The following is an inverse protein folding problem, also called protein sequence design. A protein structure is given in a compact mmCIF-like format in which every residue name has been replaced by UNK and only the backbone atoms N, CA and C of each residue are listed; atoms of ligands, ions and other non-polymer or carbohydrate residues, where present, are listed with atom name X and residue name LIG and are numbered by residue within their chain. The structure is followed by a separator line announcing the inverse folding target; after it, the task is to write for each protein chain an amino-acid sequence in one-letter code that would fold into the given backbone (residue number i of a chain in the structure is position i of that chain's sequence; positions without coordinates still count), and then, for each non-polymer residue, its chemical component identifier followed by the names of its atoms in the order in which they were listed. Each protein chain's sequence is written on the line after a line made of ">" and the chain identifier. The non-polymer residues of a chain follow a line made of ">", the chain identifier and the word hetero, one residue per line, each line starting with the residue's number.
data_IF_359884152990
#
_entry.id   IF_359884152990
#
_cell.length_a   1.000
_cell.length_b   1.000
_cell.length_c   1.000
_cell.angle_alpha   90.00
_cell.angle_beta   90.00
_cell.angle_gamma   90.00
#
_symmetry.space_group_name_H-M   'P 1'
#
loop_
_entity.id
_entity.type
_entity.pdbx_description
1 polymer ?
#
# COMPACT_ATOMS: atom_id res chain seq x y z
N UNK A 1 -9.51 -72.50 -34.28
CA UNK A 1 -8.22 -72.11 -33.68
C UNK A 1 -8.64 -70.42 -33.68
N UNK A 2 -9.38 -69.51 -32.43
CA UNK A 2 -9.75 -68.72 -32.15
C UNK A 2 -8.90 -67.49 -31.87
N UNK A 3 -8.53 -66.50 -32.96
CA UNK A 3 -7.81 -65.26 -32.77
C UNK A 3 -8.99 -64.24 -31.41
N UNK A 4 -8.44 -64.39 -30.28
CA UNK A 4 -8.91 -62.68 -29.49
C UNK A 4 -8.48 -61.99 -29.25
N UNK A 5 -9.63 -60.94 -29.81
CA UNK A 5 -9.48 -59.62 -29.84
C UNK A 5 -9.02 -58.76 -28.76
N UNK A 6 -8.07 -58.33 -28.33
CA UNK A 6 -7.71 -57.30 -27.29
C UNK A 6 -8.36 -56.37 -27.53
N UNK A 7 -9.50 -56.12 -25.51
CA UNK A 7 -10.16 -55.08 -25.44
C UNK A 7 -9.23 -53.48 -25.18
N UNK A 8 -9.88 -52.52 -26.01
CA UNK A 8 -9.40 -51.15 -26.06
C UNK A 8 -9.58 -50.52 -24.76
N UNK A 9 -8.68 -50.41 -23.78
CA UNK A 9 -9.20 -49.64 -22.41
C UNK A 9 -9.20 -48.35 -22.93
N UNK A 10 -10.07 -47.90 -22.85
CA UNK A 10 -10.35 -46.38 -22.72
C UNK A 10 -10.18 -45.25 -21.17
N UNK A 11 -9.27 -44.60 -21.12
CA UNK A 11 -8.63 -43.99 -20.15
C UNK A 11 -9.89 -42.95 -19.36
N UNK A 12 -10.26 -43.50 -18.13
CA UNK A 12 -11.03 -43.18 -17.22
C UNK A 12 -9.98 -41.62 -16.95
N UNK A 13 -9.77 -40.98 -17.43
CA UNK A 13 -9.14 -38.96 -16.97
C UNK A 13 -10.31 -38.56 -17.18
N UNK A 14 -11.20 -38.04 -16.58
CA UNK A 14 -12.25 -37.40 -16.44
C UNK A 14 -11.57 -35.33 -16.74
N UNK A 15 -11.67 -34.90 -17.54
CA UNK A 15 -11.22 -33.83 -18.65
C UNK A 15 -11.73 -32.69 -17.17
N UNK A 16 -11.65 -32.65 -16.39
CA UNK A 16 -12.48 -31.43 -15.06
C UNK A 16 -11.98 -30.62 -14.57
N UNK A 17 -10.43 -30.95 -15.14
CA UNK A 17 -9.65 -29.33 -14.66
C UNK A 17 -9.79 -28.03 -15.70
N UNK A 18 -10.69 -27.15 -16.14
CA UNK A 18 -9.97 -26.67 -17.05
C UNK A 18 -9.71 -25.29 -16.58
N UNK A 19 -8.31 -25.45 -16.16
CA UNK A 19 -7.46 -24.52 -15.28
C UNK A 19 -7.40 -23.20 -15.86
N UNK A 20 -7.97 -22.99 -17.06
CA UNK A 20 -8.15 -21.31 -18.23
C UNK A 20 -9.53 -21.15 -18.55
N UNK A 21 -10.84 -22.18 -17.83
CA UNK A 21 -11.80 -21.46 -17.74
C UNK A 21 -12.36 -21.00 -16.30
N UNK A 22 -11.52 -20.02 -15.69
CA UNK A 22 -11.77 -18.91 -14.85
C UNK A 22 -12.80 -18.38 -15.59
N UNK A 23 -14.04 -18.13 -16.10
CA UNK A 23 -14.77 -17.51 -15.95
C UNK A 23 -14.64 -16.48 -15.06
N UNK A 24 -14.05 -15.19 -15.44
CA UNK A 24 -13.95 -14.49 -14.23
C UNK A 24 -15.41 -13.40 -13.80
N UNK A 25 -15.35 -14.07 -13.18
CA UNK A 25 -16.72 -14.24 -11.72
C UNK A 25 -16.84 -12.49 -12.05
N UNK A 26 -17.40 -11.68 -12.41
CA UNK A 26 -17.17 -10.43 -12.67
C UNK A 26 -16.49 -9.72 -11.34
N UNK A 27 -15.04 -9.13 -12.11
CA UNK A 27 -14.70 -8.02 -11.51
C UNK A 27 -15.46 -6.96 -11.54
N UNK A 28 -16.50 -7.05 -10.55
CA UNK A 28 -17.20 -5.69 -9.91
C UNK A 28 -16.18 -5.01 -9.88
N UNK A 29 -15.99 -3.32 -10.93
CA UNK A 29 -15.96 -2.65 -10.49
C UNK A 29 -16.31 -2.28 -9.28
N UNK A 30 -16.09 -2.69 -8.16
CA UNK A 30 -16.40 -2.56 -6.94
C UNK A 30 -14.95 -1.43 -6.95
N UNK A 31 -15.23 -0.07 -6.28
CA UNK A 31 -14.46 1.54 -6.48
C UNK A 31 -13.45 1.34 -5.95
N UNK A 32 -12.54 0.61 -6.01
CA UNK A 32 -11.42 0.09 -6.04
C UNK A 32 -10.79 1.36 -5.02
N UNK A 33 -11.44 2.89 -5.67
CA UNK A 33 -11.49 4.25 -5.06
C UNK A 33 -12.05 4.36 -4.02
N UNK A 34 -12.81 3.54 -3.22
CA UNK A 34 -14.05 3.97 -2.02
C UNK A 34 -13.13 2.99 -0.73
N UNK A 35 -12.50 2.12 -1.17
CA UNK A 35 -11.24 1.65 -0.03
C UNK A 35 -10.24 1.94 -0.10
N UNK A 36 -9.59 2.38 -0.86
CA UNK A 36 -8.28 3.24 -1.48
C UNK A 36 -8.46 4.94 0.07
N UNK A 37 -9.47 5.12 0.33
CA UNK A 37 -9.93 6.43 0.64
C UNK A 37 -10.38 6.18 2.32
N UNK A 38 -10.83 4.90 2.48
CA UNK A 38 -10.79 4.63 3.85
C UNK A 38 -9.90 4.82 5.01
N UNK A 39 -8.53 5.43 4.60
CA UNK A 39 -7.65 5.89 5.40
C UNK A 39 -7.48 7.56 5.45
N UNK A 40 -8.47 8.17 4.66
CA UNK A 40 -8.50 9.42 4.88
C UNK A 40 -10.38 9.91 5.59
N UNK A 41 -9.76 10.90 6.76
CA UNK A 41 -10.90 11.29 7.32
C UNK A 41 -11.12 13.02 6.87
N UNK A 42 -12.11 13.19 7.04
CA UNK A 42 -12.01 15.03 6.72
C UNK A 42 -12.35 15.56 8.27
N UNK A 43 -11.58 16.28 9.06
CA UNK A 43 -12.23 17.34 10.13
C UNK A 43 -12.96 18.91 9.49
N UNK A 44 -14.01 18.77 10.21
CA UNK A 44 -14.67 20.31 9.60
C UNK A 44 -15.21 21.16 11.07
N UNK A 45 -15.32 22.30 10.75
CA UNK A 45 -15.56 22.90 12.51
C UNK A 45 -14.91 23.60 12.92
N UNK A 46 -13.75 23.56 12.23
CA UNK A 46 -12.40 24.25 13.02
C UNK A 46 -12.25 25.53 13.58
N UNK A 47 -12.45 25.73 14.46
CA UNK A 47 -12.22 27.17 14.60
C UNK A 47 -11.26 28.08 13.92
N UNK A 48 -11.00 29.39 13.40
CA UNK A 48 -9.71 29.71 12.92
C UNK A 48 -8.75 30.25 13.92
N UNK A 49 -9.05 29.91 14.63
CA UNK A 49 -7.56 30.14 15.96
C UNK A 49 -7.09 28.56 16.09
N UNK A 50 -7.68 27.96 15.44
CA UNK A 50 -6.64 26.36 15.70
C UNK A 50 -5.63 26.22 14.47
N UNK A 51 -4.33 25.99 14.71
CA UNK A 51 -3.67 25.74 13.71
C UNK A 51 -3.12 24.42 13.77
N UNK A 52 -2.50 23.73 13.00
CA UNK A 52 -1.65 22.11 12.49
C UNK A 52 -1.00 21.94 13.63
N UNK A 53 -0.71 22.29 14.53
CA UNK A 53 -0.03 22.47 15.78
C UNK A 53 -0.99 21.17 17.05
N UNK A 54 -1.67 22.60 16.88
CA UNK A 54 -3.17 22.27 17.84
C UNK A 54 -3.95 20.74 17.67
N UNK A 55 -4.13 20.80 16.05
CA UNK A 55 -4.75 19.49 15.78
C UNK A 55 -3.82 18.16 15.82
N UNK A 56 -2.37 18.43 15.87
CA UNK A 56 -1.45 17.49 15.76
C UNK A 56 -1.39 17.14 17.40
N UNK A 57 -1.43 18.18 18.17
CA UNK A 57 -1.93 18.07 20.02
C UNK A 57 -2.78 16.98 20.56
N UNK A 58 -3.89 17.23 19.74
CA UNK A 58 -5.42 16.51 19.55
C UNK A 58 -4.82 15.31 19.43
N UNK A 59 -4.09 14.84 18.07
CA UNK A 59 -3.87 13.71 17.77
C UNK A 59 -2.80 12.79 18.19
N UNK A 60 -1.93 13.42 19.02
CA UNK A 60 -0.70 13.06 19.75
C UNK A 60 -0.83 11.98 20.37
N UNK A 61 -1.63 11.02 20.47
CA UNK A 61 -2.50 9.83 20.97
C UNK A 61 -1.98 8.75 19.77
N UNK A 62 -2.25 9.10 18.58
CA UNK A 62 -1.95 8.00 17.52
C UNK A 62 -0.35 8.59 16.98
N UNK A 63 0.41 7.90 17.96
CA UNK A 63 1.96 8.29 17.52
C UNK A 63 2.70 7.92 16.32
N UNK A 64 2.11 7.44 15.53
CA UNK A 64 2.82 6.55 14.32
C UNK A 64 1.65 6.48 12.86
N UNK A 65 1.42 7.65 11.85
CA UNK A 65 1.26 7.79 11.01
C UNK A 65 -0.01 8.36 10.92
N UNK A 66 -0.19 9.59 10.89
CA UNK A 66 -1.04 10.75 11.25
C UNK A 66 -0.41 11.79 10.51
N UNK A 67 -0.93 12.45 8.97
CA UNK A 67 -0.74 13.44 8.78
C UNK A 67 -1.96 14.41 7.92
N UNK A 68 -1.74 16.10 8.34
CA UNK A 68 -2.79 16.76 7.95
C UNK A 68 -2.44 17.68 7.03
N UNK A 69 -3.74 17.90 6.07
CA UNK A 69 -3.70 18.45 5.13
C UNK A 69 -4.54 20.12 5.05
N UNK A 70 -4.36 20.83 5.37
CA UNK A 70 -5.60 21.95 5.16
C UNK A 70 -5.86 22.14 3.63
N UNK A 71 -7.50 21.72 3.61
CA UNK A 71 -8.31 22.42 2.61
C UNK A 71 -8.71 24.16 2.38
N UNK A 72 -9.09 24.34 3.75
CA UNK A 72 -9.33 25.64 4.20
C UNK A 72 -9.55 25.80 5.23
N UNK A 73 -9.69 27.15 5.88
CA UNK A 73 -9.43 27.86 7.28
C UNK A 73 -10.28 27.29 8.48
N UNK A 74 -11.27 26.16 7.95
CA UNK A 74 -12.46 25.50 8.46
C UNK A 74 -12.63 24.05 8.44
N UNK A 75 -11.70 23.71 7.73
CA UNK A 75 -11.57 22.44 6.57
C UNK A 75 -9.99 21.63 6.38
N UNK A 76 -9.78 20.74 7.11
CA UNK A 76 -8.55 19.73 6.98
C UNK A 76 -9.18 18.01 6.54
N UNK A 77 -7.83 18.06 6.03
CA UNK A 77 -7.77 16.23 5.72
C UNK A 77 -7.35 15.67 6.46
N UNK A 78 -7.35 14.75 7.19
CA UNK A 78 -6.47 13.90 8.02
C UNK A 78 -6.19 12.53 7.20
N UNK A 79 -4.98 12.32 7.29
CA UNK A 79 -4.67 11.02 6.39
C UNK A 79 -3.69 10.40 7.79
N UNK A 80 -4.52 9.32 7.34
CA UNK A 80 -4.41 8.17 8.90
C UNK A 80 -3.79 6.46 8.27
N UNK A 81 -3.06 6.09 9.44
CA UNK A 81 -3.02 4.67 9.02
C UNK A 81 -4.36 4.09 8.82
N UNK A 82 -4.22 2.96 8.29
CA UNK A 82 -6.13 2.40 8.56
C UNK A 82 -6.02 1.82 9.75
N UNK A 83 -5.45 0.99 11.08
CA UNK A 83 -5.79 0.87 12.08
C UNK A 83 -6.44 1.81 13.06
N UNK A 84 -5.69 3.32 12.84
CA UNK A 84 -5.93 4.61 13.57
C UNK A 84 -7.31 5.23 13.25
N UNK A 85 -7.92 5.17 12.22
CA UNK A 85 -8.68 5.67 11.31
C UNK A 85 -9.85 5.51 12.19
N UNK A 86 -10.11 4.42 12.53
CA UNK A 86 -11.68 4.09 13.11
C UNK A 86 -11.76 4.19 14.93
N UNK A 87 -10.50 4.49 15.16
CA UNK A 87 -10.10 5.28 16.82
C UNK A 87 -10.31 6.74 17.08
N UNK A 88 -10.18 7.66 15.70
CA UNK A 88 -9.80 8.83 15.53
C UNK A 88 -11.64 8.87 15.03
N UNK A 89 -12.23 8.51 14.49
CA UNK A 89 -13.79 8.72 14.20
C UNK A 89 -14.51 8.05 15.45
N UNK A 90 -13.93 7.57 16.39
CA UNK A 90 -14.68 7.38 17.80
C UNK A 90 -14.48 8.49 18.51
N UNK A 91 -13.09 8.99 18.48
CA UNK A 91 -12.77 10.22 19.34
C UNK A 91 -13.71 11.20 19.32
N UNK A 92 -14.29 11.83 19.74
CA UNK A 92 -15.24 13.30 20.09
C UNK A 92 -14.68 14.93 20.18
N UNK A 93 -13.85 15.23 19.86
CA UNK A 93 -13.69 16.74 20.26
C UNK A 93 -14.94 17.51 20.44
N UNK A 94 -14.45 18.65 21.41
CA UNK A 94 -15.54 19.30 21.86
C UNK A 94 -15.43 20.42 20.60
N UNK A 95 -14.66 21.25 19.76
CA UNK A 95 -14.58 22.23 19.22
C UNK A 95 -14.17 21.79 17.96
N UNK A 96 -14.49 20.42 17.15
CA UNK A 96 -14.35 19.97 15.89
C UNK A 96 -14.70 19.01 15.66
N UNK A 97 -15.35 18.37 14.70
CA UNK A 97 -15.93 17.08 14.01
C UNK A 97 -15.04 16.56 12.96
N UNK A 98 -15.16 15.38 13.82
CA UNK A 98 -14.29 14.55 12.48
C UNK A 98 -15.49 13.18 11.89
N UNK A 99 -15.55 13.39 10.74
CA UNK A 99 -16.06 12.34 9.35
C UNK A 99 -14.89 11.64 7.87
N UNK A 100 -15.92 10.08 8.36
CA UNK A 100 -15.43 9.93 7.11
C UNK A 100 -15.82 10.55 5.80
N UNK A 101 -14.69 10.26 4.94
CA UNK A 101 -14.72 10.80 3.54
C UNK A 101 -16.31 10.31 2.63
N UNK A 102 -16.19 9.32 2.94
CA UNK A 102 -17.75 9.10 2.25
C UNK A 102 -18.83 9.90 2.55
N UNK A 103 -19.07 10.58 3.43
CA UNK A 103 -19.99 11.74 4.35
C UNK A 103 -19.10 13.25 3.59
N UNK A 104 -18.11 13.12 3.25
CA UNK A 104 -17.91 14.46 3.27
C UNK A 104 -18.08 14.78 2.01
N UNK A 105 -17.91 16.74 1.94
CA UNK A 105 -17.75 17.95 0.84
C UNK A 105 -17.21 16.94 -0.76
N UNK A 106 -17.56 17.55 -1.85
CA UNK A 106 -16.64 17.19 -2.82
C UNK A 106 -15.85 17.70 -3.18
N UNK A 107 -15.84 18.89 -2.24
CA UNK A 107 -13.81 19.50 -2.69
C UNK A 107 -13.36 18.36 -1.95
N UNK A 108 -13.26 18.06 -0.56
CA UNK A 108 -12.29 17.64 0.20
C UNK A 108 -12.34 16.02 -0.63
N UNK A 109 -13.50 15.50 -1.35
CA UNK A 109 -12.90 14.49 -1.81
C UNK A 109 -11.90 14.19 -2.75
N UNK A 110 -11.96 15.91 -3.90
CA UNK A 110 -11.27 16.06 -5.32
C UNK A 110 -10.05 16.21 -4.34
N UNK A 111 -9.50 16.32 -3.27
CA UNK A 111 -8.45 16.67 -2.70
C UNK A 111 -8.25 15.67 -2.43
N UNK A 112 -9.07 14.78 -1.69
CA UNK A 112 -8.29 13.34 -1.04
C UNK A 112 -7.95 12.47 -2.44
N UNK A 113 -9.19 12.55 -2.99
CA UNK A 113 -8.28 11.68 -4.45
C UNK A 113 -6.97 12.39 -5.29
N UNK A 114 -6.97 13.22 -5.35
CA UNK A 114 -5.13 13.78 -5.59
C UNK A 114 -3.85 13.64 -4.95
N UNK A 115 -4.49 12.95 -4.09
CA UNK A 115 -3.55 12.37 -2.52
C UNK A 115 -3.16 11.02 -2.77
N UNK A 116 -4.52 10.28 -3.21
CA UNK A 116 -4.49 8.64 -3.05
C UNK A 116 -3.68 8.50 -4.00
N UNK A 117 -2.91 9.15 -5.09
CA UNK A 117 -2.24 8.63 -5.95
C UNK A 117 -1.02 7.91 -4.90
N UNK A 118 -0.44 6.58 -5.38
CA UNK A 118 0.01 5.72 -4.71
C UNK A 118 0.98 6.17 -3.67
N UNK A 119 0.80 6.11 -2.11
CA UNK A 119 1.21 6.25 -1.38
C UNK A 119 2.96 5.72 -1.57
N UNK A 120 4.07 7.36 -1.58
CA UNK A 120 5.22 7.06 -1.90
C UNK A 120 5.69 5.83 -0.82
N UNK A 121 5.72 4.69 -1.66
CA UNK A 121 6.32 3.66 -0.90
C UNK A 121 7.40 3.84 -0.09
N UNK A 122 7.38 3.91 1.36
CA UNK A 122 8.35 4.64 1.99
C UNK A 122 10.13 3.70 1.88
N UNK A 123 10.60 5.06 1.06
CA UNK A 123 11.70 4.72 0.69
C UNK A 123 12.37 3.64 1.39
N UNK A 124 12.66 2.23 0.56
CA UNK A 124 13.38 1.55 1.51
C UNK A 124 14.49 1.77 2.24
N UNK A 125 14.61 1.33 3.48
CA UNK A 125 16.01 1.74 3.72
C UNK A 125 17.11 1.51 2.82
N UNK A 126 17.96 2.44 2.61
CA UNK A 126 19.04 2.00 1.63
C UNK A 126 19.99 1.07 1.72
N UNK A 127 19.60 0.05 1.45
CA UNK A 127 20.13 -1.24 1.12
C UNK A 127 21.17 -1.52 0.51
N UNK A 128 22.58 -1.61 0.89
CA UNK A 128 24.02 -1.60 -0.20
C UNK A 128 23.19 -3.21 -0.87
N UNK A 129 23.31 -3.07 -2.20
CA UNK A 129 23.03 -3.63 -3.14
C UNK A 129 24.81 -5.25 -2.90
N UNK A 130 25.69 -4.32 -2.75
CA UNK A 130 26.93 -4.73 -2.09
C UNK A 130 26.82 -6.31 -0.90
N UNK A 131 26.52 -5.34 0.10
CA UNK A 131 25.76 -6.23 1.46
C UNK A 131 25.03 -7.23 0.68
N UNK A 132 23.82 -6.78 0.43
CA UNK A 132 22.88 -8.27 0.24
C UNK A 132 23.67 -9.25 -0.86
N UNK A 133 24.50 -8.45 -1.71
CA UNK A 133 24.95 -9.39 -2.49
C UNK A 133 26.18 -10.50 -1.62
N UNK A 134 26.78 -9.86 -0.32
CA UNK A 134 27.44 -10.98 -0.12
C UNK A 134 27.29 -12.12 0.87
N UNK A 135 25.99 -11.19 1.75
CA UNK A 135 25.01 -12.29 2.79
C UNK A 135 24.56 -13.54 1.70
N UNK A 136 23.93 -13.16 0.59
CA UNK A 136 23.44 -13.92 -0.40
C UNK A 136 24.44 -15.08 -0.52
N UNK A 137 25.89 -14.80 -1.25
CA UNK A 137 26.79 -15.51 -1.50
C UNK A 137 27.38 -16.60 -0.24
N UNK A 138 27.33 -15.64 0.74
CA UNK A 138 28.14 -16.19 1.97
C UNK A 138 27.02 -17.90 2.34
N UNK A 139 25.47 -17.28 2.42
CA UNK A 139 24.66 -18.10 2.65
C UNK A 139 24.64 -19.39 1.61
N UNK A 140 24.36 -19.07 0.62
CA UNK A 140 24.37 -19.94 -0.72
C UNK A 140 25.72 -20.83 -0.92
N UNK A 141 27.00 -20.17 -0.43
CA UNK A 141 28.04 -20.92 -0.71
C UNK A 141 29.02 -20.87 -2.25
N UNK A 142 27.99 -20.29 -2.92
CA UNK A 142 28.34 -19.28 -4.41
C UNK A 142 29.59 -18.89 -4.75
N UNK A 143 29.94 -19.10 -6.14
CA UNK A 143 31.06 -17.80 -6.06
C UNK A 143 30.94 -16.63 -6.78
N UNK A 144 31.16 -15.60 -6.45
CA UNK A 144 30.64 -14.07 -6.94
C UNK A 144 31.25 -14.36 -8.48
N UNK A 145 30.43 -13.60 -9.86
CA UNK A 145 29.87 -13.90 -11.52
C UNK A 145 30.55 -12.60 -11.78
N UNK A 146 30.72 -11.56 -10.47
CA UNK A 146 30.95 -10.11 -10.85
C UNK A 146 32.88 -9.62 -11.04
N UNK A 147 32.80 -9.14 -11.95
CA UNK A 147 34.72 -8.79 -12.63
C UNK A 147 34.73 -7.25 -11.41
N UNK A 148 36.43 -7.26 -11.40
CA UNK A 148 36.93 -6.49 -10.49
C UNK A 148 36.66 -5.00 -11.37
N UNK A 149 36.09 -4.50 -12.31
CA UNK A 149 35.56 -3.38 -13.40
C UNK A 149 34.82 -3.07 -12.37
N UNK A 150 33.52 -4.44 -12.38
CA UNK A 150 32.13 -3.75 -11.66
C UNK A 150 32.25 -3.82 -10.34
N UNK A 151 33.24 -4.27 -9.70
CA UNK A 151 33.25 -3.72 -8.44
C UNK A 151 33.83 -2.39 -7.91
N UNK A 152 34.68 -2.16 -8.50
CA UNK A 152 35.28 -0.67 -8.56
C UNK A 152 34.47 0.36 -8.92
N UNK A 153 33.61 0.03 -10.11
CA UNK A 153 32.29 1.08 -10.31
C UNK A 153 31.30 1.31 -9.40
N UNK A 154 30.79 0.23 -8.82
CA UNK A 154 29.68 -0.07 -7.87
C UNK A 154 30.54 0.88 -6.32
N UNK A 155 31.62 0.85 -5.94
CA UNK A 155 32.61 0.95 -4.93
C UNK A 155 32.53 2.90 -5.02
N UNK A 156 32.91 2.72 -6.35
CA UNK A 156 33.03 4.90 -6.61
C UNK A 156 31.55 5.22 -6.76
N UNK A 157 30.43 4.98 -7.20
CA UNK A 157 29.32 5.01 -7.10
C UNK A 157 28.69 5.34 -6.08
N UNK A 158 29.33 4.34 -4.94
CA UNK A 158 28.48 4.44 -3.34
C UNK A 158 29.75 5.52 -2.76
N UNK A 159 30.69 5.96 -3.45
CA UNK A 159 31.42 7.23 -2.63
C UNK A 159 31.00 8.25 -3.16
N UNK A 160 30.51 8.50 -4.24
CA UNK A 160 29.94 9.59 -5.11
C UNK A 160 28.44 9.83 -4.27
N UNK A 161 27.72 8.71 -3.68
CA UNK A 161 26.99 9.19 -2.94
C UNK A 161 26.70 9.18 -1.33
N UNK A 162 27.76 9.78 -1.17
CA UNK A 162 27.84 9.63 0.68
C UNK A 162 28.39 11.25 1.09
#
# INVERSE_FOLDING_TARGET
>A
LSLSEGGKKTSIQDARFDYYNMQRFDDDDMDQSEDDLSHMIEIYDIPPEFKTEDLLKLFQGYQRGFDIKWIDDSHALGLFSSPTVREALRSKHPLMKVRPLSKSTSETKATARSFSSPLIAKERPQTSAALARRLVIGALGVKSNVTKEQREAEKRKLQEAR
#
